data_IF_676070704963
#
_entry.id   IF_676070704963
#
_cell.length_a   1.000
_cell.length_b   1.000
_cell.length_c   1.000
_cell.angle_alpha   90.00
_cell.angle_beta   90.00
_cell.angle_gamma   90.00
#
_symmetry.space_group_name_H-M   'P 1'
#
loop_
_entity.id
_entity.type
_entity.pdbx_description
1 polymer ?
#
# COMPACT_ATOMS: atom_id res chain seq x y z
N UNK A 1 -7.31 -1.06 7.67
CA UNK A 1 -8.51 -2.01 8.55
C UNK A 1 -9.73 -2.04 8.08
N UNK A 2 -10.51 -0.59 8.20
CA UNK A 2 -11.63 -0.63 8.11
C UNK A 2 -12.55 -1.36 6.25
N UNK A 3 -11.84 -0.80 5.53
CA UNK A 3 -11.61 -1.39 4.57
C UNK A 3 -12.17 -3.07 4.18
N UNK A 4 -10.79 -3.60 4.76
CA UNK A 4 -10.51 -4.82 4.52
C UNK A 4 -12.09 -5.65 5.02
N UNK A 5 -12.64 -5.25 6.06
CA UNK A 5 -13.38 -5.82 7.32
C UNK A 5 -14.90 -5.64 6.51
N UNK A 6 -14.79 -4.17 6.00
CA UNK A 6 -16.16 -3.82 5.76
C UNK A 6 -16.78 -4.71 4.40
N UNK A 7 -15.31 -4.89 3.03
CA UNK A 7 -15.69 -5.12 1.64
C UNK A 7 -14.92 -6.56 2.09
N UNK A 8 -15.12 -7.31 2.69
CA UNK A 8 -14.66 -8.69 3.11
C UNK A 8 -14.99 -9.65 1.78
N UNK A 9 -15.64 -9.95 1.20
CA UNK A 9 -16.08 -10.86 0.32
C UNK A 9 -15.26 -10.05 -1.05
N UNK A 10 -14.70 -8.90 -1.23
CA UNK A 10 -13.70 -8.09 -2.23
C UNK A 10 -12.05 -9.18 -2.34
N UNK A 11 -11.67 -9.42 -0.65
CA UNK A 11 -10.35 -9.94 -0.61
C UNK A 11 -10.02 -10.91 0.10
N UNK A 12 -11.53 -11.42 0.22
CA UNK A 12 -10.98 -12.36 1.16
C UNK A 12 -10.82 -14.23 0.41
N UNK A 13 -11.02 -14.37 -0.92
CA UNK A 13 -10.85 -15.28 -2.00
C UNK A 13 -8.88 -15.26 -2.01
N UNK A 14 -8.44 -13.75 -1.80
CA UNK A 14 -7.01 -13.50 -1.84
C UNK A 14 -5.97 -14.12 -1.01
N UNK A 15 -6.73 -14.63 -0.20
CA UNK A 15 -5.80 -15.13 1.05
C UNK A 15 -5.97 -16.24 1.58
N UNK A 16 -4.52 -17.13 1.35
CA UNK A 16 -4.36 -18.66 1.48
C UNK A 16 -5.04 -19.48 3.29
N UNK A 17 -5.40 -18.47 3.49
CA UNK A 17 -5.61 -18.50 5.28
C UNK A 17 -7.44 -18.21 5.52
N UNK A 18 -7.41 -18.06 6.48
CA UNK A 18 -9.35 -17.86 7.21
C UNK A 18 -8.93 -16.10 7.15
N UNK A 19 -10.22 -15.42 6.78
CA UNK A 19 -10.07 -13.97 6.35
C UNK A 19 -9.91 -13.34 8.01
N UNK A 20 -10.64 -14.06 8.76
CA UNK A 20 -10.50 -13.15 10.42
C UNK A 20 -9.41 -13.75 11.03
N UNK A 21 -8.65 -14.68 10.75
CA UNK A 21 -7.10 -14.77 11.21
C UNK A 21 -6.13 -13.52 10.39
N UNK A 22 -6.31 -13.89 9.20
CA UNK A 22 -5.74 -12.42 8.54
C UNK A 22 -5.80 -11.34 8.93
N UNK A 23 -6.93 -11.05 9.52
CA UNK A 23 -7.25 -9.46 9.89
C UNK A 23 -7.00 -9.03 11.13
N UNK A 24 -6.72 -10.44 11.57
CA UNK A 24 -5.87 -10.22 13.33
C UNK A 24 -4.42 -10.15 13.14
N UNK A 25 -3.96 -10.71 12.23
CA UNK A 25 -2.41 -10.61 12.17
C UNK A 25 -2.51 -9.41 11.80
N UNK A 26 -2.55 -8.44 10.55
CA UNK A 26 -2.46 -7.06 9.78
C UNK A 26 -2.58 -6.20 10.31
N UNK A 27 -3.81 -6.65 11.69
CA UNK A 27 -4.27 -5.22 12.96
C UNK A 27 -2.31 -5.13 14.07
N UNK A 28 -1.75 -6.11 13.88
CA UNK A 28 -0.97 -6.13 14.73
C UNK A 28 0.45 -5.20 14.70
N UNK A 29 0.64 -4.48 15.60
CA UNK A 29 1.98 -3.48 15.06
C UNK A 29 3.46 -4.02 14.70
N UNK A 30 3.39 -3.66 13.67
CA UNK A 30 5.02 -4.38 13.31
C UNK A 30 4.56 -5.38 11.84
N UNK A 31 2.95 -5.99 11.73
CA UNK A 31 2.99 -6.85 11.04
C UNK A 31 3.33 -5.60 9.26
N UNK A 32 3.82 -6.44 8.68
CA UNK A 32 3.87 -6.28 7.36
C UNK A 32 2.76 -6.08 6.25
N UNK A 33 2.24 -5.21 5.54
CA UNK A 33 1.60 -4.79 4.46
C UNK A 33 1.67 -5.66 3.13
N UNK A 34 0.74 -6.16 2.55
CA UNK A 34 0.63 -7.15 1.70
C UNK A 34 0.22 -6.17 0.32
N UNK A 35 0.12 -7.03 -0.47
CA UNK A 35 -0.65 -6.89 -1.95
C UNK A 35 -1.88 -5.97 -1.46
N UNK A 36 -2.91 -6.73 -0.77
CA UNK A 36 -4.39 -6.69 -0.70
C UNK A 36 -4.11 -5.32 0.11
N UNK A 37 -3.37 -4.70 1.05
CA UNK A 37 -3.26 -4.04 2.19
C UNK A 37 -3.22 -2.44 1.01
N UNK A 38 -2.74 -3.10 0.30
CA UNK A 38 -2.21 -1.64 -0.67
C UNK A 38 -3.46 -1.42 -1.69
N UNK A 39 -4.20 -2.56 -2.36
CA UNK A 39 -5.40 -2.51 -3.05
C UNK A 39 -6.28 -2.10 -1.99
N UNK A 40 -6.68 -2.67 -0.98
CA UNK A 40 -7.68 -2.15 -0.01
C UNK A 40 -7.38 -0.47 0.38
N UNK A 41 -6.03 0.06 0.21
CA UNK A 41 -5.86 1.47 0.31
C UNK A 41 -6.46 2.32 -0.65
N UNK A 42 -5.74 1.80 -1.72
CA UNK A 42 -6.14 2.52 -2.76
C UNK A 42 -8.08 2.65 -3.01
N UNK A 43 -8.65 1.48 -2.70
CA UNK A 43 -10.01 1.33 -2.76
C UNK A 43 -10.55 2.41 -1.57
N UNK A 44 -10.06 2.55 -0.77
CA UNK A 44 -10.73 3.11 0.72
C UNK A 44 -10.24 5.01 0.29
N UNK A 45 -8.89 5.16 -0.49
CA UNK A 45 -8.67 6.82 -0.70
C UNK A 45 -9.56 6.85 -1.72
N UNK A 46 -9.53 6.20 -2.86
CA UNK A 46 -9.58 6.66 -3.91
C UNK A 46 -8.42 7.22 -4.81
N UNK A 47 -7.14 6.39 -4.69
CA UNK A 47 -6.24 6.73 -4.95
C UNK A 47 -5.43 5.67 -5.70
N UNK A 48 -4.84 5.99 -6.96
CA UNK A 48 -4.04 5.04 -7.89
C UNK A 48 -2.96 5.09 -6.83
N UNK A 49 -2.40 4.04 -6.79
CA UNK A 49 -1.04 3.61 -6.34
C UNK A 49 -0.07 3.12 -7.24
N UNK A 50 1.07 3.21 -7.77
CA UNK A 50 1.82 3.59 -8.59
C UNK A 50 3.02 2.84 -7.78
N UNK A 51 3.46 1.34 -8.10
CA UNK A 51 4.82 0.99 -7.52
C UNK A 51 6.06 0.21 -8.27
N UNK A 52 6.91 1.43 -8.18
CA UNK A 52 7.83 0.73 -8.76
C UNK A 52 8.68 -0.08 -7.95
N UNK A 53 9.05 -1.37 -8.86
CA UNK A 53 9.81 -2.54 -8.07
C UNK A 53 10.93 -2.75 -8.40
N UNK A 54 12.00 -3.72 -7.89
CA UNK A 54 13.09 -3.78 -8.38
C UNK A 54 12.72 -5.05 -8.93
N UNK A 55 12.36 -5.62 -9.60
CA UNK A 55 12.05 -7.54 -10.16
C UNK A 55 11.89 -6.91 -11.64
N UNK A 56 12.75 -7.32 -11.91
CA UNK A 56 13.31 -6.99 -13.73
C UNK A 56 12.44 -7.00 -14.92
N UNK A 57 11.37 -7.99 -14.54
CA UNK A 57 10.35 -8.32 -15.65
C UNK A 57 8.85 -7.30 -15.14
N UNK A 58 8.80 -6.99 -14.08
CA UNK A 58 7.36 -6.38 -13.33
C UNK A 58 8.13 -4.95 -12.98
N UNK A 59 8.61 -4.11 -13.54
CA UNK A 59 9.09 -2.76 -13.08
C UNK A 59 8.28 -1.77 -12.25
N UNK A 60 7.03 -1.62 -12.83
CA UNK A 60 6.08 -1.25 -12.39
C UNK A 60 4.82 -2.04 -12.05
N UNK A 61 4.27 -1.58 -10.93
CA UNK A 61 2.86 -2.33 -11.04
C UNK A 61 2.02 -1.26 -10.45
N UNK A 62 0.35 -1.02 -11.08
CA UNK A 62 -0.40 -0.14 -10.61
C UNK A 62 -1.51 -0.45 -10.41
N UNK A 63 -1.97 0.08 -8.78
CA UNK A 63 -2.94 -0.19 -8.16
C UNK A 63 -3.88 0.42 -8.51
N UNK A 64 -5.15 -0.04 -8.99
CA UNK A 64 -6.03 1.02 -9.27
C UNK A 64 -7.48 0.72 -8.34
N UNK A 65 -8.31 1.54 -7.73
CA UNK A 65 -9.33 1.74 -7.12
C UNK A 65 -10.52 1.14 -7.85
N UNK A 66 -11.31 0.01 -6.96
CA UNK A 66 -12.33 -0.97 -7.90
C UNK A 66 -13.34 -0.08 -8.32
N UNK A 67 -13.78 1.00 -7.62
CA UNK A 67 -15.23 0.94 -7.93
C UNK A 67 -15.06 2.85 -8.13
N UNK A 68 -14.28 3.25 -7.55
CA UNK A 68 -13.96 4.80 -7.98
C UNK A 68 -12.95 5.57 -8.67
N UNK A 69 -13.55 6.28 -9.92
CA UNK A 69 -12.36 7.36 -10.64
C UNK A 69 -11.13 8.04 -9.61
N UNK A 70 -9.53 7.32 -9.68
CA UNK A 70 -8.89 7.59 -8.98
C UNK A 70 -8.77 9.60 -9.17
N UNK A 71 -8.79 9.97 -7.97
CA UNK A 71 -9.26 11.65 -7.87
C UNK A 71 -7.39 11.65 -7.47
N UNK A 72 -6.41 10.64 -7.04
CA UNK A 72 -4.73 11.30 -6.57
C UNK A 72 -4.32 9.87 -7.10
N UNK A 73 -2.93 10.49 -6.97
CA UNK A 73 -1.57 8.82 -7.55
C UNK A 73 -0.90 9.30 -6.52
N UNK A 74 -0.38 8.26 -5.98
CA UNK A 74 0.60 7.64 -4.74
C UNK A 74 1.54 6.99 -5.23
N UNK A 75 3.16 7.31 -5.54
CA UNK A 75 4.17 6.72 -5.84
C UNK A 75 4.84 5.91 -4.36
N UNK A 76 5.46 5.06 -4.89
CA UNK A 76 5.83 4.28 -3.78
C UNK A 76 7.06 2.99 -4.51
N UNK A 77 8.29 2.76 -3.79
CA UNK A 77 9.28 2.01 -4.34
C UNK A 77 8.81 0.60 -3.68
N UNK A 78 9.04 -0.48 -3.96
CA UNK A 78 8.80 -1.67 -3.52
C UNK A 78 10.52 -2.34 -3.87
N UNK A 79 11.70 -2.37 -2.64
CA UNK A 79 12.77 -2.94 -3.14
C UNK A 79 12.34 -4.73 -2.39
N UNK A 80 12.13 -5.74 -3.38
CA UNK A 80 11.74 -6.81 -3.26
C UNK A 80 11.97 -7.48 -2.09
N UNK A 81 10.92 -8.09 -1.32
CA UNK A 81 11.48 -8.55 0.08
C UNK A 81 11.51 -7.82 1.28
N UNK A 82 12.25 -6.81 0.75
CA UNK A 82 13.05 -5.53 1.73
C UNK A 82 12.05 -4.34 2.52
N UNK A 83 11.72 -3.65 1.51
CA UNK A 83 11.16 -2.50 2.11
C UNK A 83 10.16 -1.56 0.85
N UNK A 84 9.48 -1.01 1.65
CA UNK A 84 8.67 0.13 0.87
C UNK A 84 8.95 1.22 1.22
N UNK A 85 9.16 2.44 0.46
CA UNK A 85 9.57 3.94 0.46
C UNK A 85 8.49 4.42 -0.42
N UNK A 86 8.00 5.60 0.13
CA UNK A 86 7.52 6.86 -0.14
C UNK A 86 8.61 7.23 -1.61
N UNK A 87 7.55 7.33 -2.78
CA UNK A 87 8.33 8.35 -3.79
C UNK A 87 7.86 9.49 -4.16
N UNK A 88 8.48 10.80 -3.95
CA UNK A 88 7.68 12.22 -4.00
C UNK A 88 8.39 12.69 -5.71
N UNK A 89 7.58 13.48 -6.71
CA UNK A 89 7.96 14.17 -7.12
C UNK A 89 8.79 15.44 -6.96
N UNK A 90 10.02 16.18 -7.77
CA UNK A 90 10.63 16.74 -7.24
C UNK A 90 10.71 18.12 -6.65
N UNK A 91 9.25 18.44 -7.97
CA UNK A 91 8.49 19.55 -7.06
C UNK A 91 7.70 19.37 -5.85
N UNK A 92 7.08 18.71 -4.87
CA UNK A 92 6.52 18.28 -4.06
C UNK A 92 7.46 18.41 -2.98
N UNK A 93 9.00 17.68 -2.66
CA UNK A 93 9.56 18.08 -1.80
C UNK A 93 10.22 19.71 -1.21
N UNK A 94 9.87 20.57 -2.31
CA UNK A 94 9.86 22.36 -1.96
C UNK A 94 8.58 22.43 -0.69
N UNK A 95 7.57 21.81 -0.98
CA UNK A 95 6.51 22.14 0.14
C UNK A 95 6.41 21.28 1.27
N UNK A 96 7.66 21.18 1.54
CA UNK A 96 7.42 19.30 2.61
C UNK A 96 8.68 19.81 3.69
N UNK A 97 8.20 20.69 5.00
CA UNK A 97 8.45 21.08 6.01
C UNK A 97 9.08 19.60 6.65
N UNK A 98 10.44 19.36 6.60
CA UNK A 98 11.02 18.37 6.94
C UNK A 98 10.84 17.91 8.30
N UNK A 99 10.38 16.93 8.66
CA UNK A 99 9.92 16.38 10.15
C UNK A 99 11.61 15.47 10.77
N UNK A 100 12.46 16.13 11.76
CA UNK A 100 13.31 15.61 12.14
C UNK A 100 13.19 14.00 12.58
N UNK A 101 14.18 13.36 11.48
CA UNK A 101 14.15 11.67 11.71
C UNK A 101 14.49 11.15 12.56
N UNK A 102 13.92 10.59 14.13
CA UNK A 102 14.45 9.22 14.39
C UNK A 102 14.50 8.43 14.19
N UNK A 103 15.60 7.65 14.25
CA UNK A 103 15.91 6.34 13.64
C UNK A 103 15.68 5.58 15.06
N UNK A 104 14.90 5.23 15.28
CA UNK A 104 15.35 3.89 16.62
C UNK A 104 15.73 3.02 15.84
N UNK A 105 16.63 2.38 16.44
CA UNK A 105 17.83 1.34 16.48
C UNK A 105 16.82 0.74 16.95
#
# INVERSE_FOLDING_TARGET
>A
MKQLKEFRKRYEGYVPMEYKVYLKKMKRSGEWGDHLTLQAAADRFGAKICLLTSFRDTCLIEIVPRDLTPTRELWLSFWCEVHYNSLYATDDLLTRKTKKKHWLF
#
